data_IF_371996155669
#
_entry.id   IF_371996155669
#
_cell.length_a   1.000
_cell.length_b   1.000
_cell.length_c   1.000
_cell.angle_alpha   90.00
_cell.angle_beta   90.00
_cell.angle_gamma   90.00
#
_symmetry.space_group_name_H-M   'P 1'
#
loop_
_entity.id
_entity.type
_entity.pdbx_description
1 polymer ?
#
# COMPACT_ATOMS: atom_id res chain seq x y z
N UNK A 1 40.16 -31.07 -25.39
CA UNK A 1 40.07 -30.64 -24.15
C UNK A 1 38.78 -29.40 -23.99
N UNK A 2 37.67 -29.87 -23.90
CA UNK A 2 36.59 -28.76 -23.30
C UNK A 2 36.52 -28.51 -22.35
N UNK A 3 36.60 -27.07 -21.83
CA UNK A 3 36.99 -26.69 -20.13
C UNK A 3 35.56 -25.84 -19.85
N UNK A 4 34.36 -26.60 -19.69
CA UNK A 4 33.41 -26.21 -19.03
C UNK A 4 33.49 -25.51 -17.65
N UNK A 5 33.10 -23.76 -18.19
CA UNK A 5 32.80 -22.78 -16.86
C UNK A 5 31.70 -23.18 -16.39
N UNK A 6 31.97 -23.15 -14.45
CA UNK A 6 30.82 -23.04 -14.21
C UNK A 6 30.24 -21.79 -13.76
N UNK A 7 28.94 -21.77 -14.74
CA UNK A 7 28.71 -20.38 -14.28
C UNK A 7 26.99 -20.70 -14.15
N UNK A 8 26.64 -21.68 -13.98
CA UNK A 8 25.26 -22.16 -14.08
C UNK A 8 24.52 -22.72 -12.45
N UNK A 9 25.40 -22.57 -11.40
CA UNK A 9 24.77 -22.78 -9.94
C UNK A 9 24.42 -21.59 -9.03
N UNK A 10 24.72 -20.24 -9.62
CA UNK A 10 24.65 -19.33 -8.69
C UNK A 10 23.26 -18.23 -8.92
N UNK A 11 22.43 -19.00 -10.15
CA UNK A 11 21.40 -18.09 -10.59
C UNK A 11 20.56 -19.13 -10.50
N UNK A 12 20.12 -19.69 -9.51
CA UNK A 12 19.26 -20.45 -8.50
C UNK A 12 18.44 -20.37 -7.17
N UNK A 13 19.61 -19.34 -6.90
CA UNK A 13 18.66 -18.71 -5.19
C UNK A 13 18.23 -17.22 -5.20
N UNK A 14 18.00 -16.99 -5.99
CA UNK A 14 17.80 -15.65 -5.91
C UNK A 14 16.39 -15.63 -6.65
N UNK A 15 15.63 -15.05 -6.27
CA UNK A 15 13.62 -14.96 -5.58
C UNK A 15 12.77 -15.76 -5.81
N UNK A 16 13.07 -16.88 -5.19
CA UNK A 16 11.62 -17.91 -4.41
C UNK A 16 11.10 -16.98 -3.12
N UNK A 17 10.95 -15.36 -3.34
CA UNK A 17 10.47 -15.05 -2.24
C UNK A 17 9.01 -15.93 -2.02
N UNK A 18 8.51 -16.79 -0.27
CA UNK A 18 7.46 -17.16 -0.35
C UNK A 18 6.38 -16.34 -0.82
N UNK A 19 5.25 -16.57 -1.56
CA UNK A 19 3.87 -15.99 -1.93
C UNK A 19 3.84 -15.39 -0.27
N UNK A 20 3.88 -14.02 -0.28
CA UNK A 20 3.50 -13.20 1.31
C UNK A 20 2.18 -13.99 1.92
N UNK A 21 1.76 -14.30 2.12
CA UNK A 21 1.05 -15.00 2.83
C UNK A 21 -0.45 -13.60 2.87
N UNK A 22 -1.52 -14.05 2.95
CA UNK A 22 -2.55 -12.90 2.78
C UNK A 22 -2.72 -13.08 4.19
N UNK A 23 -2.83 -12.19 5.29
CA UNK A 23 -3.46 -12.01 6.62
C UNK A 23 -4.98 -11.79 6.27
N UNK A 24 -5.80 -12.45 7.21
CA UNK A 24 -6.89 -12.62 7.67
C UNK A 24 -8.17 -11.62 7.11
N UNK A 25 -7.16 -9.95 7.53
CA UNK A 25 -7.86 -9.09 6.92
C UNK A 25 -8.03 -8.60 5.26
N UNK A 26 -5.92 -8.72 4.57
CA UNK A 26 -6.69 -8.78 3.34
C UNK A 26 -6.92 -10.36 2.28
N UNK A 27 -7.47 -10.79 3.08
CA UNK A 27 -7.97 -12.40 2.03
C UNK A 27 -9.46 -11.64 2.43
N UNK A 28 -10.23 -11.46 3.49
CA UNK A 28 -12.02 -11.21 3.55
C UNK A 28 -12.18 -9.75 2.84
N UNK A 29 -11.42 -8.84 3.10
CA UNK A 29 -11.39 -7.33 2.40
C UNK A 29 -10.08 -7.25 1.53
N UNK A 30 -9.84 -8.17 0.69
CA UNK A 30 -8.80 -8.12 -0.35
C UNK A 30 -8.95 -6.95 -1.61
N UNK A 31 -10.48 -6.56 -1.97
CA UNK A 31 -10.86 -5.60 -2.63
C UNK A 31 -10.35 -4.12 -2.25
N UNK A 32 -11.38 -3.70 -0.81
CA UNK A 32 -11.05 -2.45 -0.04
C UNK A 32 -9.83 -2.62 0.34
N UNK A 33 -8.74 -3.11 0.67
CA UNK A 33 -7.91 -3.20 1.51
C UNK A 33 -7.13 -2.72 0.17
N UNK A 34 -6.68 -3.16 -1.27
CA UNK A 34 -5.85 -3.10 -1.90
C UNK A 34 -6.40 -1.72 -2.46
N UNK A 35 -7.65 -1.48 -2.56
CA UNK A 35 -7.93 0.19 -2.97
C UNK A 35 -7.47 1.78 -1.69
N UNK A 36 -7.57 1.00 -0.76
CA UNK A 36 -6.74 1.81 0.33
C UNK A 36 -5.22 1.78 0.03
N UNK A 37 -5.07 0.67 -0.46
CA UNK A 37 -3.33 0.74 -0.66
C UNK A 37 -2.80 1.47 -1.67
N UNK A 38 -3.62 1.34 -2.94
CA UNK A 38 -3.43 2.01 -4.16
C UNK A 38 -3.56 3.72 -4.03
N UNK A 39 -4.76 4.08 -3.33
CA UNK A 39 -4.87 5.18 -3.06
C UNK A 39 -4.05 6.04 -1.97
N UNK A 40 -3.55 5.08 -0.73
CA UNK A 40 -2.26 5.53 -0.19
C UNK A 40 -0.89 6.10 -1.10
N UNK A 41 -0.71 4.84 -2.11
CA UNK A 41 0.38 5.03 -2.71
C UNK A 41 0.34 6.52 -3.47
N UNK A 42 -0.42 6.09 -4.17
CA UNK A 42 -0.70 7.49 -4.38
C UNK A 42 -0.62 9.11 -4.07
N UNK A 43 -1.39 8.67 -2.95
CA UNK A 43 -0.91 10.25 -2.50
C UNK A 43 0.29 10.20 -1.62
N UNK A 44 1.00 9.50 -1.46
CA UNK A 44 2.57 9.58 -0.88
C UNK A 44 3.31 10.06 -2.16
N UNK A 45 2.93 9.60 -3.01
CA UNK A 45 3.85 10.12 -4.92
C UNK A 45 3.23 11.48 -4.75
N UNK A 46 2.16 11.91 -4.57
CA UNK A 46 1.22 13.32 -4.85
C UNK A 46 2.50 14.40 -3.91
N UNK A 47 2.37 13.76 -2.34
CA UNK A 47 2.90 14.96 -1.56
C UNK A 47 4.73 14.79 -1.84
N UNK A 48 5.16 13.83 -2.36
CA UNK A 48 6.67 13.95 -3.30
C UNK A 48 6.71 14.91 -3.88
N UNK A 49 5.76 14.86 -5.46
CA UNK A 49 5.53 15.56 -6.36
C UNK A 49 5.13 16.86 -6.30
N UNK A 50 4.52 17.14 -5.10
CA UNK A 50 3.75 18.84 -4.54
C UNK A 50 4.85 19.47 -4.09
N UNK A 51 6.16 18.59 -3.84
CA UNK A 51 7.15 19.46 -2.62
C UNK A 51 6.82 19.19 -1.37
N UNK A 52 6.46 18.03 -0.85
CA UNK A 52 6.25 17.73 0.65
C UNK A 52 7.87 17.28 0.53
N UNK A 53 8.15 17.39 1.77
CA UNK A 53 9.73 16.54 2.45
C UNK A 53 9.03 15.11 2.69
N UNK A 54 10.50 14.40 2.36
CA UNK A 54 10.59 12.85 2.92
C UNK A 54 9.61 12.11 4.49
N UNK A 55 10.04 13.37 5.34
CA UNK A 55 9.47 13.38 6.88
C UNK A 55 8.28 13.34 6.79
N UNK A 56 6.75 14.44 5.18
CA UNK A 56 5.62 14.46 5.51
C UNK A 56 4.77 12.93 5.14
N UNK A 57 5.96 12.58 4.02
CA UNK A 57 5.45 11.07 3.21
C UNK A 57 5.66 9.92 4.17
N UNK A 58 6.57 9.65 5.40
CA UNK A 58 6.53 8.92 6.20
C UNK A 58 5.36 9.33 7.43
N UNK A 59 5.38 10.94 7.42
CA UNK A 59 4.38 10.98 8.75
C UNK A 59 3.00 10.71 7.75
N UNK A 60 2.16 10.53 7.15
CA UNK A 60 1.37 10.72 5.98
C UNK A 60 1.03 8.95 6.32
N UNK A 61 2.20 8.27 6.03
CA UNK A 61 2.17 6.75 5.54
C UNK A 61 1.49 5.92 7.09
N UNK A 62 2.47 6.55 7.99
CA UNK A 62 2.20 6.07 9.65
C UNK A 62 1.00 6.21 9.80
N UNK A 63 -0.08 7.62 9.72
CA UNK A 63 -1.14 8.03 9.99
C UNK A 63 -2.22 6.99 9.24
N UNK A 64 -2.30 7.21 7.80
CA UNK A 64 -3.13 6.01 6.75
C UNK A 64 -3.37 4.49 7.40
N UNK A 65 -1.90 3.94 7.52
CA UNK A 65 -1.49 2.60 8.55
C UNK A 65 -2.72 2.62 9.53
N UNK A 66 -2.33 3.28 10.52
CA UNK A 66 -2.61 3.36 11.85
C UNK A 66 -4.26 3.31 11.46
N UNK A 67 -5.31 4.26 11.12
CA UNK A 67 -6.46 3.63 10.95
C UNK A 67 -6.73 2.41 10.29
N UNK A 68 -6.16 1.67 10.41
CA UNK A 68 -6.49 0.21 9.80
C UNK A 68 -5.76 -0.54 11.05
N UNK A 69 -5.68 -0.19 12.11
CA UNK A 69 -4.57 -0.62 12.76
C UNK A 69 -5.48 -2.15 13.92
N UNK A 70 -6.73 -1.83 13.78
CA UNK A 70 -7.79 -2.63 14.60
C UNK A 70 -8.00 -4.07 14.05
N UNK A 71 -8.29 -3.43 12.53
CA UNK A 71 -8.24 -4.94 11.08
C UNK A 71 -7.14 -5.28 11.05
N UNK A 72 -6.17 -4.83 10.74
CA UNK A 72 -4.14 -5.29 11.04
C UNK A 72 -3.57 -5.60 12.00
N UNK A 73 -4.17 -6.98 13.17
CA UNK A 73 -3.50 -7.13 14.27
C UNK A 73 -2.48 -8.23 13.65
N UNK A 74 -2.18 -8.53 12.52
CA UNK A 74 -1.49 -9.67 12.15
C UNK A 74 -0.10 -8.69 10.93
N UNK A 75 1.07 -9.34 11.34
CA UNK A 75 2.21 -8.76 10.33
C UNK A 75 1.86 -8.72 8.93
N UNK A 76 1.54 -10.17 8.63
CA UNK A 76 1.63 -10.11 7.20
C UNK A 76 0.45 -9.14 6.59
N UNK A 77 -0.91 -8.56 7.06
CA UNK A 77 -1.47 -7.94 6.55
C UNK A 77 -1.01 -7.08 6.40
N UNK A 78 -0.25 -6.06 7.77
CA UNK A 78 1.02 -4.75 7.62
C UNK A 78 1.86 -5.05 6.29
N UNK A 79 2.38 -6.19 6.52
CA UNK A 79 3.66 -6.11 5.25
C UNK A 79 2.51 -5.84 3.72
N UNK A 80 1.61 -6.79 3.45
CA UNK A 80 0.86 -6.79 2.02
C UNK A 80 0.24 -5.32 2.24
N UNK A 81 -0.12 -4.65 2.86
CA UNK A 81 -0.56 -3.34 2.93
C UNK A 81 0.18 -2.14 2.08
N UNK A 82 1.64 -2.47 2.93
CA UNK A 82 2.75 -1.66 2.95
C UNK A 82 3.77 -1.71 0.77
N UNK A 83 3.33 -3.12 0.89
CA UNK A 83 3.85 -3.79 -0.45
C UNK A 83 2.88 -3.44 -1.73
N UNK A 84 1.38 -3.25 -1.16
CA UNK A 84 0.60 -2.51 -2.46
C UNK A 84 0.61 -1.31 -2.52
N UNK A 85 1.04 -0.12 -1.25
CA UNK A 85 1.23 0.94 -1.51
C UNK A 85 2.66 1.36 -1.94
N UNK A 86 3.19 0.98 -2.01
CA UNK A 86 4.96 1.25 -2.60
C UNK A 86 4.86 0.71 -3.72
N UNK A 87 4.10 -0.23 -4.32
CA UNK A 87 3.52 -0.85 -5.18
C UNK A 87 2.97 0.22 -6.14
N UNK A 88 2.47 1.07 -5.61
CA UNK A 88 1.19 1.89 -6.24
C UNK A 88 1.64 3.44 -6.07
N UNK A 89 2.91 3.84 -5.50
CA UNK A 89 3.30 4.97 -5.62
C UNK A 89 4.23 4.89 -6.39
N UNK A 90 5.12 3.94 -7.01
CA UNK A 90 6.17 3.82 -7.85
C UNK A 90 5.08 3.96 -9.27
N UNK A 91 4.04 3.73 -9.69
CA UNK A 91 3.36 3.87 -10.84
C UNK A 91 2.48 4.63 -10.85
N UNK A 92 2.37 5.60 -9.83
CA UNK A 92 1.53 6.65 -9.69
C UNK A 92 2.41 7.72 -10.94
N UNK A 93 1.15 8.79 -11.30
CA UNK A 93 1.71 9.66 -12.00
C UNK A 93 0.87 11.01 -11.66
N UNK A 94 1.35 11.89 -10.45
CA UNK A 94 0.77 12.64 -9.85
C UNK A 94 0.49 14.01 -11.10
N UNK A 95 -0.36 15.25 -10.86
CA UNK A 95 -0.40 16.04 -11.81
C UNK A 95 -1.05 17.31 -10.78
N UNK A 96 -0.53 18.73 -11.49
CA UNK A 96 -0.85 19.59 -10.48
C UNK A 96 -2.40 19.90 -10.02
N UNK A 97 -2.88 19.47 -10.69
CA UNK A 97 -4.21 19.80 -9.50
C UNK A 97 -4.37 18.90 -8.30
N UNK A 98 -3.45 17.63 -8.11
CA UNK A 98 -3.42 17.25 -6.69
C UNK A 98 -2.92 17.76 -5.69
N UNK A 99 -2.07 18.89 -6.21
CA UNK A 99 -1.60 20.22 -5.26
C UNK A 99 -2.48 21.33 -5.19
N UNK A 100 -3.69 20.45 -4.94
CA UNK A 100 -4.63 22.00 -4.84
C UNK A 100 -5.26 21.53 -3.14
N UNK A 101 -6.32 22.44 -2.48
CA UNK A 101 -6.71 21.64 -1.54
C UNK A 101 -8.17 20.52 -1.97
N UNK A 102 -8.64 21.16 -3.20
CA UNK A 102 -9.69 20.87 -3.83
C UNK A 102 -9.23 18.91 -3.72
N UNK A 103 -7.61 18.98 -5.03
CA UNK A 103 -6.95 17.34 -5.10
C UNK A 103 -7.02 16.88 -3.89
N UNK A 104 -6.07 17.26 -2.74
CA UNK A 104 -5.80 17.13 -1.13
C UNK A 104 -7.13 16.17 -0.63
N UNK A 105 -8.28 17.04 -1.10
CA UNK A 105 -9.97 16.59 0.04
C UNK A 105 -10.37 15.16 -0.88
N UNK A 106 -9.97 15.41 -2.17
CA UNK A 106 -10.76 14.11 -2.62
C UNK A 106 -9.71 12.62 -2.88
N UNK A 107 -8.61 13.18 -2.61
CA UNK A 107 -7.77 11.91 -2.47
C UNK A 107 -7.86 11.03 -1.09
N UNK A 108 -8.06 12.32 0.07
CA UNK A 108 -8.33 11.70 1.81
C UNK A 108 -9.92 10.65 1.69
N UNK A 109 -10.81 12.07 1.01
CA UNK A 109 -12.03 11.21 0.63
C UNK A 109 -12.08 10.05 0.03
N UNK A 110 -11.12 9.49 -0.80
CA UNK A 110 -11.33 8.10 -1.24
C UNK A 110 -10.24 7.19 -0.39
N UNK A 111 -9.12 7.69 0.33
CA UNK A 111 -8.79 6.60 1.38
C UNK A 111 -9.89 6.23 2.62
N UNK A 112 -10.83 7.00 3.02
CA UNK A 112 -11.49 7.26 3.79
C UNK A 112 -12.69 6.47 3.32
N UNK A 113 -13.48 6.63 2.32
CA UNK A 113 -14.11 5.44 1.76
C UNK A 113 -13.60 4.07 1.88
N UNK A 114 -12.48 3.79 0.79
CA UNK A 114 -11.76 2.37 1.22
C UNK A 114 -11.58 1.99 2.59
N UNK A 115 -11.26 2.72 3.42
CA UNK A 115 -11.22 2.44 4.80
C UNK A 115 -12.53 2.03 5.06
N UNK A 116 -13.87 2.63 5.28
CA UNK A 116 -14.93 2.22 5.17
C UNK A 116 -15.77 1.06 5.10
N UNK A 117 -15.32 1.09 3.79
CA UNK A 117 -15.64 0.03 3.10
C UNK A 117 -15.08 -1.35 3.37
N UNK A 118 -13.54 -1.62 3.92
CA UNK A 118 -13.10 -2.34 5.06
C UNK A 118 -13.81 -2.95 6.18
N UNK A 119 -13.94 -1.78 7.04
CA UNK A 119 -15.08 -1.81 7.98
C UNK A 119 -16.31 -2.51 7.70
N UNK A 120 -17.32 -2.50 6.56
CA UNK A 120 -18.12 -3.18 6.08
C UNK A 120 -18.01 -4.35 5.79
N UNK A 121 -17.08 -4.57 5.02
CA UNK A 121 -16.67 -5.92 4.57
C UNK A 121 -16.26 -7.06 5.72
N UNK A 122 -15.61 -6.29 6.93
CA UNK A 122 -15.22 -7.06 8.44
C UNK A 122 -16.56 -7.14 8.62
N UNK A 123 -17.71 -6.51 8.68
CA UNK A 123 -18.83 -6.91 10.17
C UNK A 123 -19.27 -5.66 10.68
N UNK A 124 -18.14 -4.16 10.72
CA UNK A 124 -18.03 -3.73 11.75
C UNK A 124 -19.19 -1.96 11.24
N UNK A 125 -20.17 -2.07 10.36
CA UNK A 125 -21.15 -1.40 9.94
C UNK A 125 -22.03 -1.68 11.02
N UNK A 126 -21.29 -0.41 12.22
CA UNK A 126 -22.79 -0.47 13.52
C UNK A 126 -22.29 0.44 14.38
N UNK A 127 -21.52 1.72 14.13
CA UNK A 127 -21.56 2.76 15.33
C UNK A 127 -21.34 4.25 14.69
N UNK A 128 -22.75 4.76 14.18
CA UNK A 128 -22.80 6.27 13.78
C UNK A 128 -23.32 6.74 14.98
#
# INVERSE_FOLDING_TARGET
MVRVRPVACLLAVLLSAPPALAGPMTERAAAPARAFAETLGYVLAAISYCGGPPAEVAQFERHALAMLAKYTPDAADRARLRDWAEGARQRAAPHGGDCTDRGGQALLGQLLEARTKIAETLGESGQR
#
